data_IF_560807094434
#
_entry.id   IF_560807094434
#
_cell.length_a   1.000
_cell.length_b   1.000
_cell.length_c   1.000
_cell.angle_alpha   90.00
_cell.angle_beta   90.00
_cell.angle_gamma   90.00
#
_symmetry.space_group_name_H-M   'P 1'
#
loop_
_entity.id
_entity.type
_entity.pdbx_description
1 polymer ?
#
# COMPACT_ATOMS: atom_id res chain seq x y z
N UNK A 1 14.28 -8.96 -13.67
CA UNK A 1 14.00 -7.93 -12.72
C UNK A 1 12.90 -7.84 -12.24
N UNK A 2 12.54 -8.02 -10.83
CA UNK A 2 11.14 -7.41 -10.38
C UNK A 2 10.49 -6.30 -10.91
N UNK A 3 9.45 -6.18 -11.17
CA UNK A 3 8.72 -4.80 -11.59
C UNK A 3 8.28 -3.97 -10.50
N UNK A 4 8.22 -3.07 -9.81
CA UNK A 4 8.10 -2.14 -8.80
C UNK A 4 6.65 -1.43 -9.10
N UNK A 5 6.41 -0.91 -7.99
CA UNK A 5 5.07 -0.50 -7.85
C UNK A 5 5.60 1.20 -7.63
N UNK A 6 4.57 2.41 -8.35
CA UNK A 6 4.36 3.56 -7.67
C UNK A 6 3.32 3.88 -6.99
N UNK A 7 3.58 4.38 -5.93
CA UNK A 7 2.36 4.66 -4.98
C UNK A 7 2.26 6.30 -4.95
N UNK A 8 1.05 6.66 -4.86
CA UNK A 8 0.74 8.47 -5.08
C UNK A 8 -0.81 8.50 -4.22
N UNK A 9 -0.93 9.21 -2.69
CA UNK A 9 -1.46 9.17 -2.03
C UNK A 9 -1.53 10.67 -1.25
N UNK A 10 -2.73 10.95 -0.99
CA UNK A 10 -2.78 12.72 -0.16
C UNK A 10 -2.49 11.95 1.02
N UNK A 11 -1.49 12.99 1.71
CA UNK A 11 -1.11 12.85 3.22
C UNK A 11 -1.57 13.12 4.12
N UNK A 12 -1.45 13.45 5.41
CA UNK A 12 -1.92 13.61 6.54
C UNK A 12 -1.65 15.22 6.99
N UNK A 13 -0.36 16.05 6.41
CA UNK A 13 -0.46 17.08 6.09
C UNK A 13 -0.03 17.59 7.75
N UNK A 14 1.11 16.90 7.95
CA UNK A 14 1.42 17.06 9.53
C UNK A 14 3.12 17.90 9.40
N UNK A 15 3.52 19.33 8.86
CA UNK A 15 5.03 19.59 9.02
C UNK A 15 5.72 19.33 9.76
N UNK A 16 5.57 18.86 11.07
CA UNK A 16 6.23 18.89 11.98
C UNK A 16 6.93 17.82 11.96
N UNK A 17 6.05 16.27 11.41
CA UNK A 17 6.53 15.07 10.87
C UNK A 17 7.24 14.98 10.21
N UNK A 18 7.25 16.06 8.89
CA UNK A 18 7.91 15.85 7.44
C UNK A 18 9.53 16.97 7.89
N UNK A 19 9.25 17.70 8.72
CA UNK A 19 10.42 18.31 8.73
C UNK A 19 11.11 18.02 10.04
N UNK A 20 10.95 16.85 10.41
CA UNK A 20 11.68 16.23 11.48
C UNK A 20 11.69 16.82 12.94
N UNK A 21 10.56 17.51 13.42
CA UNK A 21 10.51 18.38 14.47
C UNK A 21 10.30 17.30 16.19
N UNK A 22 10.21 16.35 15.44
CA UNK A 22 10.51 15.22 16.48
C UNK A 22 10.30 13.81 16.46
N UNK A 23 11.13 13.26 17.15
CA UNK A 23 11.15 11.80 16.61
C UNK A 23 10.28 10.72 16.69
N UNK A 24 9.68 9.74 16.13
CA UNK A 24 8.85 8.69 15.97
C UNK A 24 9.27 7.44 15.67
N UNK A 25 9.17 6.40 16.89
CA UNK A 25 9.54 4.77 16.72
C UNK A 25 9.75 4.59 14.91
N UNK A 26 9.44 4.73 14.31
CA UNK A 26 9.86 4.27 12.68
C UNK A 26 10.59 5.01 12.48
N UNK A 27 11.13 5.95 13.07
CA UNK A 27 12.76 7.24 12.63
C UNK A 27 13.77 6.56 12.63
N UNK A 28 14.74 6.14 12.61
CA UNK A 28 15.69 6.14 12.24
C UNK A 28 16.58 8.06 12.20
N UNK A 29 16.97 7.98 13.50
CA UNK A 29 17.30 9.08 13.82
C UNK A 29 18.94 9.63 13.30
N UNK A 30 19.87 8.71 13.35
CA UNK A 30 21.18 8.47 12.59
C UNK A 30 21.40 8.35 11.03
N UNK A 31 20.16 8.13 10.58
CA UNK A 31 20.14 8.55 9.32
C UNK A 31 19.28 10.45 8.76
N UNK A 32 18.38 10.37 9.78
CA UNK A 32 18.07 12.13 9.51
C UNK A 32 18.77 13.19 8.47
N UNK A 33 20.03 13.03 8.98
CA UNK A 33 20.89 13.76 8.54
C UNK A 33 20.66 13.88 6.80
N UNK A 34 20.73 12.80 6.14
CA UNK A 34 20.45 12.02 4.91
C UNK A 34 18.77 12.99 4.20
N UNK A 35 18.20 13.21 4.85
CA UNK A 35 16.64 13.07 4.27
C UNK A 35 17.23 14.80 3.42
N UNK A 36 16.73 14.78 2.46
CA UNK A 36 16.80 16.09 1.18
C UNK A 36 15.70 16.92 1.61
N UNK A 37 16.05 18.23 1.65
CA UNK A 37 15.43 19.76 1.91
C UNK A 37 15.26 20.11 0.33
N UNK A 38 13.87 20.15 -0.21
CA UNK A 38 13.83 20.81 -1.58
C UNK A 38 13.67 22.39 -1.20
N UNK A 39 12.18 22.51 -0.61
CA UNK A 39 11.21 23.37 -0.20
C UNK A 39 11.58 23.49 1.20
N UNK A 40 11.77 25.06 2.23
CA UNK A 40 11.17 24.65 3.53
C UNK A 40 10.96 26.35 3.66
N UNK A 41 9.75 26.62 4.11
CA UNK A 41 9.15 27.97 4.32
C UNK A 41 7.70 27.83 5.13
N UNK A 42 7.91 29.08 5.91
CA UNK A 42 5.96 28.78 6.76
C UNK A 42 4.95 29.12 6.10
N UNK A 43 4.36 28.31 6.46
CA UNK A 43 2.74 28.23 5.71
C UNK A 43 1.95 29.89 6.28
N UNK A 44 2.14 30.12 7.33
CA UNK A 44 2.30 32.01 7.24
C UNK A 44 2.44 32.50 5.97
N UNK A 45 4.59 32.67 5.88
CA UNK A 45 4.71 33.79 4.88
C UNK A 45 4.38 33.39 3.61
N UNK A 46 3.77 31.40 3.13
CA UNK A 46 3.74 31.32 1.71
C UNK A 46 2.14 32.09 1.76
N UNK A 47 1.13 32.29 2.52
CA UNK A 47 0.25 32.55 2.45
C UNK A 47 0.35 34.43 2.60
N UNK A 48 0.80 34.68 3.28
CA UNK A 48 1.08 36.32 2.93
C UNK A 48 1.75 36.51 1.01
N UNK A 49 2.66 35.83 1.02
CA UNK A 49 3.58 36.15 -0.49
C UNK A 49 2.24 35.71 -1.59
N UNK A 50 1.37 34.68 -1.58
CA UNK A 50 0.89 34.51 -2.63
C UNK A 50 -0.97 35.60 -2.50
N UNK A 51 -1.07 35.93 -1.49
CA UNK A 51 -2.62 36.53 -0.82
C UNK A 51 -2.67 37.94 -0.52
N UNK A 52 -1.19 38.24 -0.42
CA UNK A 52 -1.64 39.83 0.50
C UNK A 52 -1.94 40.79 -1.01
N UNK A 53 -1.37 40.89 -1.64
CA UNK A 53 -1.03 41.92 -3.10
C UNK A 53 -2.61 41.75 -3.63
N UNK A 54 -2.83 40.70 -3.58
CA UNK A 54 -4.33 40.11 -4.06
C UNK A 54 -6.02 41.11 -3.04
N UNK A 55 -5.39 40.78 -2.12
CA UNK A 55 -6.67 41.56 -1.21
C UNK A 55 -5.94 42.67 -0.44
N UNK A 56 -5.33 43.10 -0.62
CA UNK A 56 -5.25 44.59 -0.88
C UNK A 56 -5.65 45.60 -2.09
N UNK A 57 -5.70 44.69 -3.17
CA UNK A 57 -6.34 45.37 -4.37
C UNK A 57 -8.02 45.05 -4.27
N UNK A 58 -8.28 43.75 -4.06
CA UNK A 58 -9.50 43.53 -3.31
C UNK A 58 -10.50 45.23 -2.13
N UNK A 59 -9.64 44.83 -0.94
CA UNK A 59 -9.86 46.00 -0.32
C UNK A 59 -10.20 47.79 -0.49
N UNK A 60 -9.04 47.76 -1.37
CA UNK A 60 -9.27 49.34 -1.67
C UNK A 60 -10.52 49.54 -2.62
N UNK A 61 -11.10 48.65 -3.27
CA UNK A 61 -12.55 48.60 -4.08
C UNK A 61 -13.94 48.09 -3.09
N UNK A 62 -13.31 47.72 -1.98
CA UNK A 62 -14.69 47.75 -1.01
C UNK A 62 -14.93 48.98 -0.05
N UNK A 63 -15.98 49.36 -0.44
CA UNK A 63 -17.03 50.22 0.07
C UNK A 63 -17.17 50.38 1.47
N UNK A 64 -17.35 49.12 2.34
CA UNK A 64 -18.62 48.57 3.09
C UNK A 64 -16.83 47.93 4.17
N UNK A 65 -16.41 48.49 5.38
CA UNK A 65 -15.55 48.27 6.30
C UNK A 65 -15.97 46.42 6.59
N UNK A 66 -16.92 46.20 6.89
CA UNK A 66 -17.67 44.37 6.98
C UNK A 66 -16.88 43.45 6.08
N UNK A 67 -17.14 44.18 4.74
CA UNK A 67 -16.32 43.14 3.92
C UNK A 67 -14.77 43.21 2.98
N UNK A 68 -14.13 44.07 4.04
CA UNK A 68 -12.80 44.19 3.93
C UNK A 68 -12.16 43.03 4.78
N UNK A 69 -10.92 42.12 4.05
CA UNK A 69 -10.27 40.87 4.85
C UNK A 69 -8.68 41.67 5.15
N UNK A 70 -8.78 41.63 6.49
CA UNK A 70 -7.69 41.90 7.08
C UNK A 70 -6.53 40.42 7.29
N UNK A 71 -6.93 39.16 7.58
CA UNK A 71 -5.71 38.35 7.29
C UNK A 71 -6.55 37.10 6.11
N UNK A 72 -5.65 36.89 5.30
CA UNK A 72 -6.88 35.89 4.17
C UNK A 72 -6.79 34.51 4.71
N UNK A 73 -6.04 34.31 5.53
CA UNK A 73 -5.72 33.05 6.25
C UNK A 73 -6.40 32.83 7.28
N UNK A 74 -7.08 33.56 8.40
CA UNK A 74 -8.18 33.91 9.37
C UNK A 74 -9.41 33.86 8.56
N UNK A 75 -9.75 34.38 7.23
CA UNK A 75 -11.16 34.86 6.79
C UNK A 75 -11.48 33.86 6.17
N UNK A 76 -10.23 32.70 5.81
CA UNK A 76 -10.98 30.98 5.56
C UNK A 76 -11.26 30.37 6.13
N UNK A 77 -10.08 30.47 7.75
CA UNK A 77 -9.96 28.97 8.63
C UNK A 77 -10.63 29.37 10.10
N UNK A 78 -10.81 30.54 10.15
CA UNK A 78 -11.25 31.39 11.35
C UNK A 78 -10.13 31.30 12.52
N UNK A 79 -8.95 30.92 12.19
CA UNK A 79 -7.74 29.91 13.02
C UNK A 79 -6.65 30.87 12.60
N UNK A 80 -5.51 30.70 13.04
CA UNK A 80 -3.79 30.96 12.83
C UNK A 80 -3.26 29.82 12.44
N UNK A 81 -2.43 29.68 11.27
CA UNK A 81 -1.97 29.28 10.85
C UNK A 81 -1.31 27.88 11.42
N UNK A 82 -1.20 26.84 11.11
CA UNK A 82 -0.78 25.49 12.39
C UNK A 82 -0.08 25.05 11.17
N UNK A 83 1.15 23.79 11.87
CA UNK A 83 1.80 22.78 11.41
C UNK A 83 1.03 21.47 11.02
N UNK A 84 -0.18 21.69 10.86
CA UNK A 84 -1.37 20.29 10.17
C UNK A 84 -2.27 21.30 10.02
N UNK A 85 -2.87 20.13 9.09
CA UNK A 85 -3.81 20.97 7.96
C UNK A 85 -5.12 21.30 8.76
N UNK A 86 -5.11 22.71 8.83
CA UNK A 86 -7.04 22.97 8.99
C UNK A 86 -7.79 22.97 7.45
N UNK A 87 -9.18 22.46 8.39
CA UNK A 87 -10.08 22.30 6.94
C UNK A 87 -11.22 23.41 7.57
N UNK A 88 -11.62 23.78 6.83
CA UNK A 88 -12.83 24.79 6.57
C UNK A 88 -14.36 24.54 6.57
N UNK A 89 -14.68 25.30 6.68
CA UNK A 89 -16.36 25.50 7.06
C UNK A 89 -16.83 24.64 5.66
N UNK A 90 -15.94 25.37 4.06
CA UNK A 90 -16.79 25.04 2.90
C UNK A 90 -15.88 23.60 2.31
N UNK A 91 -15.26 22.96 3.44
CA UNK A 91 -14.23 22.06 3.12
C UNK A 91 -12.99 22.18 2.70
N UNK A 92 -12.80 23.27 2.67
CA UNK A 92 -11.13 23.86 1.97
C UNK A 92 -10.26 23.32 2.80
N UNK A 93 -8.71 23.42 2.14
CA UNK A 93 -7.98 22.86 3.35
C UNK A 93 -6.54 23.97 3.05
N UNK A 94 -6.01 24.13 4.39
CA UNK A 94 -5.32 25.23 4.30
C UNK A 94 -3.57 24.91 3.70
N UNK A 95 -3.66 23.45 3.16
CA UNK A 95 -2.44 23.02 2.55
C UNK A 95 -3.30 21.26 2.05
N UNK A 96 -2.55 21.24 1.21
CA UNK A 96 -2.36 19.53 0.89
C UNK A 96 -1.17 19.03 0.92
N UNK A 97 -0.61 17.70 1.27
CA UNK A 97 0.19 16.71 1.14
C UNK A 97 -0.02 15.78 0.20
N UNK A 98 1.27 15.88 -1.08
CA UNK A 98 1.46 14.88 -1.98
C UNK A 98 2.41 13.74 -1.55
N UNK A 99 1.55 12.35 -1.17
CA UNK A 99 3.08 11.32 -0.71
C UNK A 99 3.46 10.58 -1.69
N UNK A 100 4.38 10.47 -2.27
CA UNK A 100 4.74 9.68 -3.43
C UNK A 100 5.95 9.05 -2.93
N UNK A 101 5.81 7.53 -3.26
CA UNK A 101 7.44 6.43 -2.83
C UNK A 101 7.20 5.50 -4.22
N UNK A 102 8.42 4.22 -4.93
CA UNK A 102 8.49 3.47 -5.27
C UNK A 102 8.31 2.08 -4.48
N UNK A 103 8.25 1.34 -5.22
CA UNK A 103 8.44 -0.32 -4.77
C UNK A 103 7.89 -0.49 -3.01
N UNK A 104 8.39 -1.11 -2.25
CA UNK A 104 7.74 -1.57 -0.64
C UNK A 104 9.05 -1.50 -0.19
N UNK A 105 9.02 -1.71 1.03
CA UNK A 105 10.18 -1.95 1.99
C UNK A 105 10.87 -3.20 1.72
N UNK A 106 10.49 -4.54 1.18
CA UNK A 106 11.54 -5.17 0.74
C UNK A 106 12.15 -4.96 -0.68
N UNK A 107 11.98 -4.06 -1.67
CA UNK A 107 12.34 -3.99 -2.56
C UNK A 107 13.06 -2.90 -3.07
N UNK A 108 12.40 -1.98 -2.17
CA UNK A 108 13.30 -0.80 -2.63
C UNK A 108 13.84 -0.20 -1.44
N UNK A 109 13.37 -0.58 0.17
CA UNK A 109 13.58 -0.23 1.19
C UNK A 109 15.05 0.29 1.70
N UNK A 110 15.79 0.96 2.30
CA UNK A 110 17.24 1.74 2.81
C UNK A 110 17.53 0.46 2.77
N UNK A 111 18.82 0.88 2.89
CA UNK A 111 19.63 -0.38 2.44
C UNK A 111 19.61 -1.63 1.32
N UNK A 112 18.39 -1.76 0.94
CA UNK A 112 18.54 -2.46 -0.41
C UNK A 112 18.79 -1.94 -1.93
N UNK A 113 19.63 -2.80 -2.95
CA UNK A 113 20.34 -2.00 -3.81
C UNK A 113 19.72 -0.95 -5.07
N UNK A 114 18.22 -1.40 -4.88
CA UNK A 114 17.48 -0.55 -5.70
C UNK A 114 17.18 0.89 -4.70
N UNK A 115 17.37 0.96 -3.72
CA UNK A 115 16.81 2.39 -2.55
C UNK A 115 17.24 3.69 -3.07
N UNK A 116 18.61 3.48 -3.62
CA UNK A 116 19.53 4.96 -4.32
C UNK A 116 19.17 5.26 -5.41
N UNK A 117 18.67 4.22 -6.57
CA UNK A 117 18.01 4.64 -7.59
C UNK A 117 16.59 5.00 -7.57
N UNK A 118 15.86 4.38 -6.76
CA UNK A 118 14.44 4.58 -6.48
C UNK A 118 14.50 6.32 -5.84
N UNK A 119 15.70 6.59 -4.90
CA UNK A 119 15.90 7.85 -4.18
C UNK A 119 16.16 8.85 -5.17
N UNK A 120 16.57 8.50 -6.42
CA UNK A 120 17.40 9.83 -7.60
C UNK A 120 15.90 9.92 -8.46
N UNK A 121 15.13 8.85 -8.61
CA UNK A 121 14.18 8.57 -9.63
C UNK A 121 12.77 9.96 -8.54
N UNK A 122 13.05 10.02 -7.74
CA UNK A 122 12.29 10.85 -6.73
C UNK A 122 12.67 12.89 -6.09
N UNK A 123 13.94 12.14 -6.96
CA UNK A 123 14.79 13.54 -6.71
C UNK A 123 13.95 14.21 -7.76
N UNK A 124 14.97 13.52 -9.16
CA UNK A 124 14.41 13.95 -10.57
C UNK A 124 12.65 14.66 -10.77
N UNK A 125 11.83 13.51 -10.29
CA UNK A 125 10.30 13.95 -10.15
C UNK A 125 10.16 15.40 -9.11
N UNK A 126 10.92 15.40 -8.16
CA UNK A 126 10.96 16.97 -7.33
C UNK A 126 11.45 17.67 -7.94
N UNK A 127 12.23 18.06 -8.67
CA UNK A 127 13.31 18.89 -9.05
C UNK A 127 11.67 20.09 -10.38
N UNK A 128 11.30 18.39 -10.62
CA UNK A 128 10.17 19.39 -12.49
C UNK A 128 9.18 19.52 -11.18
N UNK A 129 8.47 19.58 -10.24
CA UNK A 129 7.17 19.73 -9.85
C UNK A 129 6.45 20.28 -10.01
N UNK A 130 7.10 21.56 -9.69
CA UNK A 130 6.82 23.22 -9.46
C UNK A 130 6.52 23.76 -10.71
N UNK A 131 7.07 23.24 -11.75
CA UNK A 131 7.15 23.48 -13.04
C UNK A 131 6.12 22.87 -14.16
N UNK A 132 5.52 21.70 -13.87
CA UNK A 132 4.49 21.31 -14.08
C UNK A 132 3.24 21.56 -13.31
N UNK A 133 3.19 21.64 -12.31
CA UNK A 133 1.79 21.97 -11.37
C UNK A 133 1.92 23.67 -11.14
N UNK A 134 1.94 24.97 -12.15
CA UNK A 134 2.15 26.15 -11.86
C UNK A 134 1.24 26.20 -10.68
N UNK A 135 0.11 26.15 -10.71
CA UNK A 135 -1.35 26.43 -9.66
C UNK A 135 -0.78 25.52 -8.54
N UNK A 136 0.19 24.81 -7.93
CA UNK A 136 0.45 23.92 -6.85
C UNK A 136 1.34 25.41 -6.46
N UNK A 137 1.22 26.07 -5.65
CA UNK A 137 2.42 26.79 -4.67
C UNK A 137 3.16 25.64 -3.88
N UNK A 138 4.37 25.11 -4.03
CA UNK A 138 5.10 24.36 -2.83
C UNK A 138 6.10 25.54 -1.84
N UNK A 139 5.60 24.89 -0.79
CA UNK A 139 5.62 25.83 0.31
C UNK A 139 6.85 24.53 1.37
N UNK A 140 6.98 23.50 1.33
CA UNK A 140 7.86 22.69 1.90
C UNK A 140 7.17 21.18 1.24
N UNK A 141 9.02 20.99 0.40
CA UNK A 141 8.96 19.46 0.18
C UNK A 141 10.52 18.48 0.72
N UNK A 142 10.19 17.68 1.18
CA UNK A 142 11.00 16.55 1.95
C UNK A 142 11.03 15.48 1.47
N UNK A 143 12.76 14.66 0.90
CA UNK A 143 12.30 13.88 0.86
C UNK A 143 13.14 12.55 2.08
N UNK A 144 12.36 11.59 2.36
CA UNK A 144 12.99 10.92 3.67
C UNK A 144 13.39 9.63 3.30
N UNK A 145 15.01 9.47 3.84
CA UNK A 145 15.50 8.51 3.96
C UNK A 145 15.93 7.90 5.26
N UNK A 146 15.17 8.30 6.29
CA UNK A 146 15.11 8.04 7.51
C UNK A 146 14.04 6.49 8.14
N UNK A 147 13.26 6.65 7.18
CA UNK A 147 12.41 5.64 7.32
C UNK A 147 12.69 4.36 6.26
N UNK A 148 11.95 3.45 6.48
CA UNK A 148 12.41 1.79 5.98
C UNK A 148 12.13 1.81 4.01
N UNK A 149 11.42 3.22 3.60
CA UNK A 149 11.43 3.15 2.49
C UNK A 149 11.48 4.82 2.07
N UNK A 150 12.13 4.82 1.14
CA UNK A 150 12.56 6.74 0.65
C UNK A 150 11.18 7.12 -0.03
N UNK A 151 10.75 8.18 0.44
CA UNK A 151 9.47 8.57 -0.12
C UNK A 151 9.39 10.05 0.27
N UNK A 152 8.87 10.51 -0.32
CA UNK A 152 8.58 12.21 -0.73
C UNK A 152 7.61 12.94 -0.29
N UNK A 153 7.50 13.81 0.61
CA UNK A 153 6.30 14.74 1.00
C UNK A 153 6.33 15.48 0.58
N UNK A 154 5.60 16.30 -0.35
CA UNK A 154 5.22 17.80 -0.90
C UNK A 154 3.84 17.98 -0.76
N UNK A 155 3.95 19.42 0.27
CA UNK A 155 3.08 20.46 0.48
C UNK A 155 2.82 21.58 0.09
N UNK A 156 1.63 21.90 -0.64
CA UNK A 156 1.36 22.60 -1.53
C UNK A 156 0.49 23.50 -1.15
N UNK A 157 0.10 24.74 -1.68
CA UNK A 157 -1.32 25.56 -1.91
C UNK A 157 -1.94 25.99 -3.21
N UNK A 158 -2.35 25.22 -3.12
CA UNK A 158 -3.46 25.53 -4.43
C UNK A 158 -4.34 27.14 -4.82
N UNK A 159 -3.33 27.25 -5.66
CA UNK A 159 -3.47 28.85 -6.29
C UNK A 159 -4.68 28.75 -7.59
N UNK A 160 -5.75 29.46 -7.52
CA UNK A 160 -6.78 29.90 -8.63
C UNK A 160 -6.95 31.17 -8.94
N UNK A 161 -7.33 31.25 -10.14
CA UNK A 161 -7.65 32.88 -10.40
C UNK A 161 -8.67 32.87 -10.94
N UNK A 162 -9.86 34.24 -10.48
CA UNK A 162 -10.74 34.40 -10.45
C UNK A 162 -11.10 35.97 -11.23
N UNK A 163 -11.88 36.16 -11.98
CA UNK A 163 -12.74 37.61 -12.36
C UNK A 163 -12.80 38.43 -12.02
N UNK A 164 -13.72 38.06 -10.58
CA UNK A 164 -15.05 38.68 -9.91
C UNK A 164 -14.52 38.42 -8.24
N UNK A 165 -14.50 39.36 -7.33
CA UNK A 165 -14.04 39.31 -6.14
C UNK A 165 -12.91 39.32 -5.95
N UNK A 166 -12.23 38.72 -5.21
CA UNK A 166 -10.86 38.22 -4.47
C UNK A 166 -10.15 37.83 -6.00
N UNK A 167 -9.32 38.14 -6.54
CA UNK A 167 -8.57 37.82 -7.95
C UNK A 167 -7.77 36.22 -7.40
N UNK A 168 -7.53 36.52 -6.49
CA UNK A 168 -6.39 35.12 -6.03
C UNK A 168 -6.59 34.26 -4.98
N UNK A 169 -7.12 32.85 -5.15
CA UNK A 169 -7.82 32.51 -3.94
C UNK A 169 -7.09 30.97 -3.75
N UNK A 170 -6.88 30.68 -2.18
CA UNK A 170 -6.33 29.44 -2.29
C UNK A 170 -7.89 28.33 -2.67
N UNK A 171 -7.87 27.91 -3.62
CA UNK A 171 -9.19 26.95 -4.73
C UNK A 171 -8.60 25.75 -5.37
N UNK A 172 -8.74 24.50 -5.33
CA UNK A 172 -7.67 23.46 -5.45
C UNK A 172 -8.67 23.06 -6.75
N UNK A 173 -9.95 23.35 -7.14
CA UNK A 173 -10.62 22.92 -8.04
C UNK A 173 -10.24 24.44 -9.41
N UNK A 174 -9.79 25.18 -8.84
CA UNK A 174 -9.71 26.12 -9.91
C UNK A 174 -8.33 25.97 -10.42
N UNK A 175 -7.25 26.10 -9.17
CA UNK A 175 -6.45 25.40 -9.87
C UNK A 175 -5.85 24.19 -10.88
N UNK A 176 -6.77 22.91 -10.46
CA UNK A 176 -7.09 22.42 -11.30
C UNK A 176 -7.39 22.65 -12.89
N UNK A 177 -8.01 23.19 -12.64
CA UNK A 177 -8.91 23.65 -14.14
C UNK A 177 -8.09 24.20 -14.88
N UNK A 178 -7.56 25.03 -14.06
CA UNK A 178 -6.20 26.28 -15.13
C UNK A 178 -4.96 25.26 -15.85
N UNK A 179 -4.68 24.29 -14.48
CA UNK A 179 -3.62 23.14 -15.30
C UNK A 179 -4.46 22.54 -16.35
N UNK A 180 -5.51 22.50 -16.75
CA UNK A 180 -6.19 21.68 -17.84
C UNK A 180 -7.39 20.09 -17.48
N UNK A 181 -6.90 19.86 -16.35
CA UNK A 181 -7.20 18.84 -15.46
C UNK A 181 -8.63 18.67 -15.08
N UNK A 182 -9.29 19.51 -15.27
CA UNK A 182 -10.71 20.22 -15.45
C UNK A 182 -11.00 20.45 -13.63
N UNK A 183 -12.98 20.69 -13.59
CA UNK A 183 -13.14 20.92 -11.67
C UNK A 183 -14.05 20.06 -11.42
N UNK A 184 -14.34 18.45 -11.98
CA UNK A 184 -15.58 17.91 -11.45
C UNK A 184 -14.46 16.85 -11.05
N UNK A 185 -15.49 16.08 -10.18
CA UNK A 185 -15.05 15.02 -9.35
C UNK A 185 -13.72 14.27 -9.40
N UNK A 186 -13.50 13.80 -10.82
CA UNK A 186 -12.56 13.25 -11.51
C UNK A 186 -11.03 13.88 -11.75
N UNK A 187 -11.36 15.32 -11.59
CA UNK A 187 -9.95 16.08 -11.89
C UNK A 187 -8.56 15.95 -11.18
N UNK A 188 -8.88 15.60 -9.86
CA UNK A 188 -7.69 14.97 -8.75
C UNK A 188 -7.09 13.40 -9.33
N UNK A 189 -7.54 12.80 -10.60
CA UNK A 189 -7.84 11.46 -10.57
C UNK A 189 -7.05 11.46 -11.99
N UNK A 190 -7.05 12.32 -12.51
CA UNK A 190 -6.46 12.73 -13.66
C UNK A 190 -5.30 13.31 -13.44
N UNK A 191 -5.17 14.29 -12.75
CA UNK A 191 -3.90 14.80 -12.46
C UNK A 191 -3.45 13.88 -12.03
N UNK A 192 -3.54 13.14 -10.93
CA UNK A 192 -2.44 12.12 -10.25
C UNK A 192 -2.00 11.27 -10.81
N UNK A 193 -2.98 10.72 -12.22
CA UNK A 193 -2.34 9.52 -12.85
C UNK A 193 -1.61 10.49 -14.24
N UNK A 194 -1.51 11.74 -14.63
CA UNK A 194 -0.55 12.43 -15.37
C UNK A 194 0.57 12.18 -14.58
N UNK A 195 1.02 12.73 -13.07
CA UNK A 195 1.97 12.68 -12.25
C UNK A 195 2.39 11.41 -12.01
N UNK A 196 1.37 9.94 -12.22
CA UNK A 196 2.06 9.04 -11.87
C UNK A 196 3.00 8.50 -13.19
N UNK A 197 1.75 8.77 -14.55
CA UNK A 197 2.43 8.45 -15.77
C UNK A 197 4.18 9.19 -15.91
N UNK A 198 4.33 10.41 -15.37
CA UNK A 198 5.67 11.38 -15.28
C UNK A 198 6.64 10.48 -14.64
N UNK A 199 6.18 9.93 -13.45
CA UNK A 199 7.29 8.94 -12.53
C UNK A 199 7.76 7.68 -12.90
N UNK A 200 6.48 7.44 -13.30
CA UNK A 200 6.79 5.88 -14.61
C UNK A 200 7.88 5.97 -15.15
N UNK A 201 7.82 7.01 -16.36
CA UNK A 201 8.86 7.55 -17.45
C UNK A 201 10.53 7.61 -16.80
N UNK A 202 10.18 8.50 -15.43
CA UNK A 202 11.67 8.39 -14.67
C UNK A 202 12.09 7.27 -14.31
N UNK A 203 11.12 6.48 -13.85
CA UNK A 203 11.76 4.71 -13.20
C UNK A 203 12.67 4.18 -14.83
N UNK A 204 11.58 4.68 -15.48
CA UNK A 204 11.78 3.30 -16.52
C UNK A 204 13.16 4.05 -17.60
N UNK A 205 13.77 5.53 -17.42
CA UNK A 205 14.59 6.47 -17.81
C UNK A 205 15.79 5.36 -17.22
N UNK A 206 15.97 5.35 -15.91
CA UNK A 206 16.42 5.00 -14.78
C UNK A 206 16.39 3.36 -14.63
N UNK A 207 16.27 2.38 -15.73
CA UNK A 207 16.21 1.22 -15.88
C UNK A 207 14.91 0.34 -14.92
N UNK A 208 14.06 0.73 -13.40
CA UNK A 208 13.07 0.72 -13.32
C UNK A 208 11.99 0.41 -14.23
N UNK A 209 11.79 -1.10 -14.35
CA UNK A 209 10.36 -1.73 -14.75
C UNK A 209 9.07 -1.26 -13.71
N UNK A 210 8.47 -0.14 -14.20
CA UNK A 210 6.99 -0.12 -13.14
C UNK A 210 5.65 -0.77 -14.12
N UNK A 211 5.00 -1.35 -12.50
CA UNK A 211 4.19 -2.06 -13.18
C UNK A 211 2.42 -1.48 -12.89
N UNK A 212 1.64 -1.47 -14.03
CA UNK A 212 0.62 -0.52 -14.01
C UNK A 212 0.09 -0.88 -12.90
N UNK A 213 -0.77 0.37 -11.92
CA UNK A 213 -1.62 0.66 -10.61
C UNK A 213 -2.55 -0.54 -10.68
N UNK A 214 -2.69 -1.16 -9.73
CA UNK A 214 -3.73 -2.33 -9.45
C UNK A 214 -4.76 -1.13 -9.40
N UNK A 215 -6.17 -1.14 -9.64
CA UNK A 215 -7.39 -0.65 -9.44
C UNK A 215 -7.38 -0.79 -7.89
N UNK A 216 -7.47 0.48 -7.45
CA UNK A 216 -7.59 0.73 -5.80
C UNK A 216 -8.12 -0.02 -4.88
N UNK A 217 -8.59 -1.14 -4.32
CA UNK A 217 -8.77 -1.78 -3.34
C UNK A 217 -9.61 -0.94 -2.29
N UNK A 218 -10.17 -0.27 -3.03
CA UNK A 218 -10.91 0.93 -1.71
C UNK A 218 -10.44 0.89 -0.09
N UNK A 219 -9.97 0.49 0.44
CA UNK A 219 -9.82 0.06 1.62
C UNK A 219 -8.42 0.46 2.14
N UNK A 220 -8.31 2.13 3.23
CA UNK A 220 -6.76 2.40 3.82
C UNK A 220 -7.26 1.58 5.26
N UNK A 221 -5.88 0.33 5.31
CA UNK A 221 -5.60 0.50 6.88
C UNK A 221 -5.32 1.23 7.70
N UNK A 222 -5.02 1.16 9.04
CA UNK A 222 -4.17 2.20 9.70
C UNK A 222 -3.17 1.81 9.47
N UNK A 223 -1.76 2.50 9.27
CA UNK A 223 -0.62 2.42 8.88
C UNK A 223 0.06 0.81 10.15
N UNK A 224 -0.33 1.04 11.01
CA UNK A 224 0.05 0.23 12.02
C UNK A 224 -0.88 -1.10 11.59
N UNK A 225 -2.06 -1.11 12.13
CA UNK A 225 -2.63 -2.48 11.19
C UNK A 225 -2.58 -3.55 10.13
N UNK A 226 -2.21 -2.31 9.18
CA UNK A 226 -1.56 -2.76 7.94
C UNK A 226 0.18 -3.30 7.95
N UNK A 227 1.01 -2.78 8.42
CA UNK A 227 2.02 -3.09 8.79
C UNK A 227 1.79 -4.86 9.07
N UNK A 228 1.58 -4.48 10.92
CA UNK A 228 1.05 -6.16 11.20
C UNK A 228 0.59 -7.39 10.28
N UNK A 229 -0.78 -6.83 9.87
CA UNK A 229 -1.02 -7.99 8.84
C UNK A 229 -0.25 -8.43 7.60
N UNK A 230 0.40 -7.72 7.59
CA UNK A 230 1.62 -7.38 5.79
C UNK A 230 2.64 -8.32 6.47
N UNK A 231 3.43 -8.32 7.87
CA UNK A 231 3.80 -9.03 8.72
C UNK A 231 3.58 -10.37 8.98
N UNK A 232 2.52 -10.82 9.26
CA UNK A 232 1.74 -12.21 9.75
C UNK A 232 1.77 -12.45 8.03
N UNK A 233 0.80 -12.30 7.08
CA UNK A 233 1.35 -12.48 5.53
C UNK A 233 2.79 -12.95 5.45
N UNK A 234 3.48 -12.14 5.02
CA UNK A 234 4.81 -12.37 4.80
C UNK A 234 5.50 -13.57 5.79
N UNK A 235 5.29 -13.69 7.23
CA UNK A 235 6.12 -14.71 7.91
C UNK A 235 5.26 -15.87 7.66
N UNK A 236 3.72 -16.47 7.09
CA UNK A 236 3.26 -17.36 6.75
C UNK A 236 3.70 -18.14 5.82
N UNK A 237 3.89 -16.99 4.22
CA UNK A 237 4.43 -17.39 3.60
C UNK A 237 5.74 -18.00 3.42
N UNK A 238 6.66 -17.22 4.10
CA UNK A 238 8.15 -17.70 4.48
C UNK A 238 8.10 -19.26 4.82
N UNK A 239 7.12 -19.51 5.61
CA UNK A 239 6.16 -20.63 6.45
C UNK A 239 6.55 -22.44 5.23
N UNK A 240 5.56 -21.67 4.72
CA UNK A 240 4.87 -22.36 3.55
C UNK A 240 6.57 -22.95 2.59
N UNK A 241 7.01 -22.01 2.55
CA UNK A 241 8.18 -21.93 1.59
C UNK A 241 9.22 -22.82 2.16
N UNK A 242 9.43 -22.69 3.14
CA UNK A 242 10.64 -23.60 4.34
C UNK A 242 9.68 -25.18 4.29
N UNK A 243 8.66 -25.14 4.37
CA UNK A 243 8.14 -26.65 4.43
C UNK A 243 7.72 -27.34 2.90
N UNK A 244 7.95 -26.47 2.23
CA UNK A 244 7.50 -26.94 0.91
C UNK A 244 8.91 -27.84 0.65
N UNK A 245 10.27 -26.72 1.31
CA UNK A 245 11.11 -27.41 1.01
C UNK A 245 11.65 -28.74 1.71
N UNK A 246 11.24 -28.58 2.81
CA UNK A 246 11.36 -29.98 3.48
C UNK A 246 10.88 -30.91 2.75
N UNK A 247 9.54 -30.94 2.32
CA UNK A 247 8.73 -32.06 2.22
C UNK A 247 9.44 -32.37 0.81
N UNK A 248 10.14 -31.36 0.27
CA UNK A 248 10.48 -31.83 -1.15
C UNK A 248 12.00 -32.98 -0.96
N UNK A 249 12.90 -32.36 -0.21
CA UNK A 249 13.60 -33.34 0.41
C UNK A 249 13.12 -34.42 1.37
N UNK A 250 12.16 -35.28 2.26
CA UNK A 250 11.60 -35.95 2.47
C UNK A 250 11.62 -36.81 1.47
N UNK A 251 10.81 -36.02 0.26
CA UNK A 251 10.01 -37.14 -0.57
C UNK A 251 11.34 -37.73 -1.49
N UNK A 252 12.71 -36.70 -1.47
CA UNK A 252 13.66 -37.18 -2.60
C UNK A 252 14.16 -38.22 -1.63
N UNK A 253 14.54 -37.95 -0.77
CA UNK A 253 15.20 -39.25 0.63
C UNK A 253 14.57 -40.74 0.55
N UNK A 254 13.32 -40.48 0.34
CA UNK A 254 12.43 -41.74 0.00
C UNK A 254 12.14 -42.34 -1.14
N UNK A 255 12.74 -41.20 -2.66
CA UNK A 255 12.76 -41.93 -3.63
C UNK A 255 13.55 -42.98 -3.94
N UNK A 256 15.46 -42.47 -3.14
CA UNK A 256 16.35 -42.83 -3.43
C UNK A 256 16.36 -44.24 -2.56
N UNK A 257 15.52 -43.83 -1.49
CA UNK A 257 15.24 -45.94 -0.55
C UNK A 257 14.66 -46.76 -1.81
N UNK A 258 13.44 -45.44 -2.45
CA UNK A 258 12.37 -47.45 -3.31
C UNK A 258 13.07 -47.36 -4.78
N UNK A 259 14.37 -47.11 -4.65
CA UNK A 259 15.04 -46.81 -6.05
C UNK A 259 16.26 -48.03 -6.18
N UNK A 260 16.22 -48.67 -4.84
CA UNK A 260 17.55 -50.21 -4.71
C UNK A 260 16.87 -51.74 -4.75
N UNK A 261 17.43 -51.82 -5.87
CA UNK A 261 16.68 -52.88 -6.51
C UNK A 261 18.41 -54.07 -6.28
N UNK A 262 17.57 -55.06 -5.60
CA UNK A 262 18.45 -56.74 -5.84
C UNK A 262 18.49 -57.36 -7.31
N UNK A 263 19.72 -57.75 -7.83
CA UNK A 263 19.54 -58.64 -8.81
C UNK A 263 19.64 -60.24 -8.38
N UNK A 264 18.50 -60.90 -8.60
CA UNK A 264 18.49 -62.20 -8.89
C UNK A 264 18.89 -63.41 -9.93
N UNK A 265 18.81 -63.02 -10.81
CA UNK A 265 19.46 -63.48 -11.99
C UNK A 265 20.85 -64.35 -11.86
N UNK A 266 21.46 -63.69 -10.82
CA UNK A 266 22.45 -64.42 -10.73
C UNK A 266 22.55 -65.71 -9.80
N UNK A 267 21.84 -66.04 -9.19
CA UNK A 267 21.32 -67.37 -8.71
C UNK A 267 20.96 -68.40 -9.32
N UNK A 268 19.39 -68.18 -9.97
CA UNK A 268 19.14 -68.37 -11.07
C UNK A 268 19.91 -69.79 -12.22
N UNK A 269 21.41 -68.68 -12.20
CA UNK A 269 21.94 -69.58 -13.44
C UNK A 269 22.79 -70.52 -13.14
N UNK A 270 22.87 -70.74 -11.45
CA UNK A 270 23.59 -71.89 -10.67
C UNK A 270 23.04 -73.73 -11.27
N UNK A 271 23.85 -74.53 -12.03
CA UNK A 271 23.49 -75.67 -12.24
C UNK A 271 24.27 -76.95 -11.21
N UNK A 272 23.12 -77.51 -10.49
CA UNK A 272 23.89 -78.70 -9.55
C UNK A 272 23.00 -79.77 -10.08
N UNK A 273 24.39 -81.13 -10.07
CA UNK A 273 24.37 -81.96 -10.65
C UNK A 273 24.27 -83.04 -9.49
N UNK A 274 22.92 -83.99 -9.51
CA UNK A 274 23.05 -84.83 -8.86
C UNK A 274 23.99 -86.14 -8.80
N UNK A 275 24.34 -86.87 -7.58
CA UNK A 275 24.61 -88.43 -8.20
C UNK A 275 24.08 -89.13 -8.16
N UNK A 276 24.20 -90.29 -8.86
CA UNK A 276 23.39 -91.61 -8.90
C UNK A 276 22.40 -92.26 -8.25
N UNK A 277 22.88 -91.61 -7.24
CA UNK A 277 22.36 -92.59 -5.70
C UNK A 277 21.78 -91.43 -5.03
N UNK A 278 21.38 -90.28 -5.56
CA UNK A 278 20.82 -90.01 -4.87
C UNK A 278 20.24 -88.98 -3.43
N UNK A 279 21.88 -89.01 -2.77
CA UNK A 279 22.06 -88.47 -2.13
C UNK A 279 23.44 -87.31 -1.46
N UNK A 280 23.63 -87.34 -2.89
CA UNK A 280 24.57 -85.93 -2.61
C UNK A 280 24.36 -85.22 -3.88
N UNK A 281 24.48 -83.83 -3.88
CA UNK A 281 24.23 -82.94 -4.70
C UNK A 281 25.39 -82.11 -5.07
N UNK A 282 26.08 -81.84 -6.07
CA UNK A 282 27.43 -81.43 -6.63
C UNK A 282 27.52 -80.76 -7.41
N UNK A 283 28.35 -79.57 -6.64
CA UNK A 283 28.65 -77.80 -7.24
C UNK A 283 29.97 -77.86 -7.57
N UNK A 284 30.46 -77.45 -9.13
CA UNK A 284 31.77 -76.77 -9.22
C UNK A 284 31.56 -76.07 -7.93
N UNK A 285 33.12 -75.87 -7.35
CA UNK A 285 33.97 -75.33 -6.53
C UNK A 285 33.45 -73.49 -6.80
N UNK A 286 33.47 -72.85 -8.14
CA UNK A 286 33.00 -71.44 -8.36
C UNK A 286 31.73 -71.92 -7.97
N UNK A 287 30.33 -72.53 -8.49
CA UNK A 287 29.06 -72.38 -8.46
C UNK A 287 28.69 -72.61 -6.48
N UNK A 288 29.57 -73.32 -5.96
CA UNK A 288 29.62 -73.12 -4.57
C UNK A 288 29.98 -71.90 -3.68
N UNK A 289 30.67 -71.52 -4.25
CA UNK A 289 31.91 -70.15 -3.94
C UNK A 289 30.52 -68.93 -4.26
N UNK A 290 30.20 -68.64 -5.39
CA UNK A 290 28.80 -68.18 -5.37
C UNK A 290 27.57 -67.69 -4.87
N UNK A 291 27.37 -69.54 -4.29
CA UNK A 291 26.13 -69.27 -3.57
C UNK A 291 26.36 -69.18 -2.34
N UNK A 292 27.48 -69.56 -1.84
CA UNK A 292 28.41 -68.85 -0.30
C UNK A 292 28.10 -67.74 -0.18
N UNK A 293 28.61 -66.63 -1.11
CA UNK A 293 28.93 -65.47 -1.24
C UNK A 293 27.82 -64.63 -1.42
N UNK A 294 26.44 -65.10 -1.96
CA UNK A 294 25.31 -64.39 -1.92
C UNK A 294 24.59 -64.45 -1.22
N UNK A 295 24.70 -65.96 -0.45
CA UNK A 295 24.06 -66.04 1.04
C UNK A 295 24.76 -65.42 2.23
N UNK A 296 25.78 -65.15 1.82
CA UNK A 296 26.52 -64.31 3.44
C UNK A 296 25.98 -62.51 2.54
N UNK A 297 26.06 -62.12 1.79
CA UNK A 297 25.42 -61.15 0.52
C UNK A 297 24.00 -60.82 1.35
N UNK A 298 23.23 -62.09 0.99
CA UNK A 298 21.85 -62.56 1.64
C UNK A 298 21.46 -62.05 3.08
N UNK A 299 22.41 -62.76 3.98
CA UNK A 299 22.11 -61.93 5.46
C UNK A 299 22.46 -60.53 5.52
N UNK A 300 23.48 -60.27 5.10
CA UNK A 300 23.98 -59.09 5.24
C UNK A 300 22.73 -57.76 4.52
N UNK A 301 22.03 -58.24 3.77
CA UNK A 301 21.18 -57.41 2.71
C UNK A 301 19.54 -57.54 3.87
N UNK A 302 20.00 -58.96 4.84
CA UNK A 302 18.36 -58.55 5.53
C UNK A 302 18.49 -57.95 6.48
N UNK A 303 19.86 -57.45 7.28
CA UNK A 303 19.96 -56.41 7.91
C UNK A 303 19.78 -54.70 7.74
N UNK A 304 20.01 -55.17 6.27
CA UNK A 304 19.97 -53.86 5.61
C UNK A 304 18.65 -53.36 5.25
N UNK A 305 17.69 -54.61 4.76
CA UNK A 305 16.17 -54.06 4.54
C UNK A 305 15.33 -53.84 5.76
N UNK A 306 16.03 -54.53 6.76
CA UNK A 306 15.56 -54.16 8.22
C UNK A 306 15.47 -52.69 8.82
N UNK A 307 16.86 -52.19 8.26
CA UNK A 307 17.13 -50.66 8.50
C UNK A 307 16.43 -49.98 7.46
N UNK A 308 16.46 -50.05 6.50
CA UNK A 308 15.60 -49.36 5.34
C UNK A 308 13.94 -49.41 5.28
N UNK A 309 14.00 -50.52 5.76
CA UNK A 309 12.39 -50.58 6.35
C UNK A 309 12.05 -49.29 7.29
N UNK A 310 13.12 -49.14 8.66
CA UNK A 310 12.51 -48.55 9.65
C UNK A 310 13.06 -46.75 9.23
N UNK A 311 14.02 -46.91 8.68
CA UNK A 311 14.51 -45.59 7.53
C UNK A 311 13.67 -44.90 6.63
N UNK A 312 12.51 -45.91 5.96
CA UNK A 312 11.00 -45.46 5.22
C UNK A 312 10.52 -45.29 5.97
N UNK A 313 10.00 -45.71 6.64
CA UNK A 313 8.92 -45.76 7.98
C UNK A 313 8.82 -44.74 8.74
N UNK A 314 10.22 -44.24 9.20
CA UNK A 314 10.58 -43.11 9.87
C UNK A 314 9.96 -41.27 8.95
N UNK A 315 10.24 -41.60 7.16
CA UNK A 315 10.93 -40.55 6.44
C UNK A 315 8.64 -40.33 6.18
N UNK A 316 8.47 -41.40 6.05
CA UNK A 316 6.86 -41.22 5.85
C UNK A 316 6.40 -40.56 7.02
N UNK A 317 6.38 -41.02 8.53
CA UNK A 317 5.85 -39.96 9.42
C UNK A 317 6.32 -39.05 9.36
N UNK A 318 7.75 -38.23 8.95
CA UNK A 318 8.27 -36.96 8.94
C UNK A 318 7.56 -36.39 7.85
N UNK A 319 7.38 -37.21 6.78
CA UNK A 319 6.42 -36.07 5.64
C UNK A 319 4.73 -35.92 6.11
N UNK A 320 4.55 -36.49 6.46
CA UNK A 320 3.38 -36.71 7.23
C UNK A 320 3.01 -35.60 8.27
N UNK A 321 4.04 -35.24 8.93
CA UNK A 321 3.93 -34.24 9.81
C UNK A 321 4.06 -33.06 9.33
N UNK A 322 4.92 -32.64 8.27
CA UNK A 322 5.29 -31.70 7.58
C UNK A 322 4.12 -31.53 6.84
N UNK A 323 3.45 -31.94 6.49
CA UNK A 323 2.35 -32.28 5.29
C UNK A 323 1.27 -31.61 5.90
N UNK A 324 1.11 -32.03 7.85
CA UNK A 324 -0.34 -31.71 8.50
C UNK A 324 0.42 -29.81 9.04
N UNK A 325 1.99 -29.80 8.92
CA UNK A 325 2.01 -28.51 9.46
C UNK A 325 1.67 -27.66 7.95
N UNK A 326 2.08 -27.76 6.94
CA UNK A 326 1.52 -27.39 5.66
C UNK A 326 0.33 -27.19 5.80
N UNK A 327 -0.58 -28.11 6.08
CA UNK A 327 -2.17 -27.86 5.70
C UNK A 327 -2.48 -26.75 6.54
N UNK A 328 -2.08 -26.78 8.10
CA UNK A 328 -2.38 -25.67 9.43
C UNK A 328 -1.86 -24.47 8.25
N UNK A 329 -0.75 -24.07 8.29
CA UNK A 329 -0.13 -22.72 7.95
C UNK A 329 -1.11 -22.50 6.59
N UNK A 330 -1.40 -23.45 5.70
CA UNK A 330 -2.17 -22.53 4.13
C UNK A 330 -3.61 -22.03 4.56
N UNK A 331 -3.94 -23.19 5.64
CA UNK A 331 -5.18 -22.69 5.91
C UNK A 331 -5.10 -21.61 7.11
N UNK A 332 -4.87 -20.62 8.13
CA UNK A 332 -4.59 -19.56 8.53
C UNK A 332 -4.36 -18.76 7.79
N UNK A 333 -3.29 -18.75 6.97
CA UNK A 333 -3.46 -17.86 5.08
C UNK A 333 -4.73 -17.64 4.57
N UNK A 334 -5.67 -18.41 4.41
CA UNK A 334 -6.19 -18.59 3.69
C UNK A 334 -7.44 -17.28 4.75
N UNK A 335 -7.30 -17.99 6.01
CA UNK A 335 -8.15 -16.71 6.75
C UNK A 335 -7.81 -15.25 6.96
N UNK A 336 -7.00 -15.39 6.68
CA UNK A 336 -6.46 -14.00 6.72
C UNK A 336 -6.99 -13.35 5.69
N UNK A 337 -6.46 -14.19 4.65
CA UNK A 337 -6.65 -13.49 3.12
C UNK A 337 -8.40 -13.04 3.04
N UNK A 338 -9.42 -13.85 3.69
CA UNK A 338 -10.50 -13.62 3.48
C UNK A 338 -11.18 -12.49 4.81
N UNK A 339 -10.32 -12.41 5.75
CA UNK A 339 -10.43 -11.30 6.36
C UNK A 339 -10.21 -10.09 5.64
N UNK A 340 -8.72 -9.61 5.12
CA UNK A 340 -8.63 -8.72 4.20
C UNK A 340 -9.60 -8.50 3.29
N UNK A 341 -10.49 -9.51 2.82
CA UNK A 341 -11.43 -9.63 1.64
C UNK A 341 -12.53 -8.61 2.17
N UNK A 342 -13.15 -8.88 3.32
CA UNK A 342 -13.92 -8.99 4.28
C UNK A 342 -14.32 -7.51 5.02
N UNK A 343 -13.06 -6.68 5.46
CA UNK A 343 -12.91 -5.59 5.62
C UNK A 343 -12.59 -4.92 4.22
N UNK A 344 -12.53 -5.09 3.14
CA UNK A 344 -12.17 -4.42 2.19
C UNK A 344 -13.81 -3.89 1.45
N UNK A 345 -14.83 -5.16 2.29
CA UNK A 345 -16.58 -5.40 1.26
C UNK A 345 -16.80 -4.13 2.18
N UNK A 346 -16.43 -4.44 3.64
CA UNK A 346 -17.71 -3.34 4.38
C UNK A 346 -17.06 -2.25 4.41
N UNK A 347 -16.02 -1.92 4.06
CA UNK A 347 -15.52 -0.52 3.73
C UNK A 347 -16.07 0.60 2.59
N UNK A 348 -15.97 -0.48 1.44
CA UNK A 348 -16.75 -0.77 -0.07
C UNK A 348 -18.10 0.38 0.33
N UNK A 349 -18.95 -0.82 1.15
CA UNK A 349 -20.23 -0.62 1.67
C UNK A 349 -20.46 1.02 2.42
N UNK A 350 -19.61 1.26 3.31
CA UNK A 350 -19.80 2.26 4.17
C UNK A 350 -19.18 3.65 3.22
N UNK A 351 -18.84 3.63 1.91
CA UNK A 351 -18.11 4.65 1.77
C UNK A 351 -19.31 4.89 0.27
N UNK A 352 -19.96 4.26 -0.05
CA UNK A 352 -21.09 3.72 -0.61
C UNK A 352 -22.41 4.97 -0.10
N UNK A 353 -22.77 4.34 1.09
CA UNK A 353 -23.77 4.96 2.05
C UNK A 353 -23.49 6.18 2.75
N UNK A 354 -22.04 6.66 2.56
CA UNK A 354 -21.76 8.15 2.95
C UNK A 354 -21.77 9.13 1.61
N UNK A 355 -21.14 8.13 0.36
CA UNK A 355 -21.80 9.07 -1.09
C UNK A 355 -22.98 9.24 -1.31
N UNK A 356 -23.91 8.39 -1.10
CA UNK A 356 -25.44 8.69 -0.96
C UNK A 356 -26.03 9.49 -0.12
N UNK A 357 -25.57 9.04 1.14
CA UNK A 357 -26.01 10.43 2.02
C UNK A 357 -25.55 11.75 1.37
N UNK A 358 -24.33 12.02 1.01
CA UNK A 358 -23.87 13.34 0.44
C UNK A 358 -24.92 13.48 -0.84
N UNK A 359 -25.18 12.82 -1.71
CA UNK A 359 -25.78 13.60 -2.63
C UNK A 359 -27.42 13.55 -2.36
N UNK A 360 -28.06 13.10 -0.86
CA UNK A 360 -29.53 13.53 -0.60
C UNK A 360 -29.49 14.93 0.02
N UNK A 361 -28.00 15.31 0.48
CA UNK A 361 -28.10 16.22 1.76
C UNK A 361 -27.95 17.84 0.30
N UNK A 362 -27.16 17.34 -0.34
CA UNK A 362 -27.11 18.58 -1.71
C UNK A 362 -28.09 18.67 -2.61
N UNK A 363 -29.31 17.27 -2.63
CA UNK A 363 -30.44 17.23 -3.24
C UNK A 363 -31.29 18.40 -2.62
N UNK A 364 -31.68 18.09 -1.20
CA UNK A 364 -31.99 19.02 -0.21
C UNK A 364 -31.95 19.85 -0.25
N UNK A 365 -30.94 20.62 -0.26
CA UNK A 365 -29.96 21.53 -0.10
C UNK A 365 -30.39 22.62 -0.97
N UNK A 366 -30.32 22.18 -2.36
CA UNK A 366 -30.93 22.58 -4.02
C UNK A 366 -32.23 22.93 -3.81
N UNK A 367 -33.22 22.03 -3.58
CA UNK A 367 -34.48 21.98 -2.85
C UNK A 367 -35.15 23.14 -2.12
N UNK A 368 -34.46 23.60 -1.18
CA UNK A 368 -34.82 24.30 0.09
C UNK A 368 -33.93 25.92 -0.66
N UNK A 369 -33.35 25.60 -1.55
CA UNK A 369 -32.99 27.26 -2.17
C UNK A 369 -33.60 27.46 -3.20
N UNK A 370 -34.19 26.52 -4.13
CA UNK A 370 -35.72 26.53 -5.03
C UNK A 370 -37.01 26.74 -4.47
N UNK A 371 -37.24 26.60 -2.66
CA UNK A 371 -38.35 27.18 -2.11
C UNK A 371 -38.07 28.28 -1.56
N UNK A 372 -36.87 28.67 -1.19
CA UNK A 372 -36.79 30.13 -0.70
C UNK A 372 -36.93 31.00 -1.88
N UNK A 373 -36.03 30.68 -3.28
CA UNK A 373 -36.45 31.78 -4.33
C UNK A 373 -37.68 32.11 -4.41
N UNK A 374 -38.61 31.10 -4.82
CA UNK A 374 -40.36 31.32 -4.84
C UNK A 374 -40.96 32.14 -3.84
N UNK A 375 -40.64 31.62 -2.20
CA UNK A 375 -41.43 32.31 -1.58
C UNK A 375 -40.86 33.99 -1.59
N UNK A 376 -39.46 34.38 -1.96
CA UNK A 376 -39.05 35.45 -1.83
C UNK A 376 -39.73 35.83 -3.46
N UNK A 377 -39.76 35.59 -4.27
CA UNK A 377 -40.42 35.72 -5.50
C UNK A 377 -41.99 35.91 -5.33
N UNK A 378 -43.02 35.11 -4.42
CA UNK A 378 -44.22 35.64 -4.11
C UNK A 378 -44.37 36.83 -3.21
N UNK A 379 -43.26 37.41 -3.19
CA UNK A 379 -43.51 38.08 -1.93
C UNK A 379 -43.75 37.79 -0.10
N UNK A 380 -44.18 36.19 -0.23
CA UNK A 380 -44.03 35.40 0.89
C UNK A 380 -43.15 35.71 2.06
N UNK A 381 -41.91 36.00 2.10
CA UNK A 381 -40.64 36.00 2.86
C UNK A 381 -41.04 36.85 4.36
N UNK A 382 -42.03 37.72 4.65
CA UNK A 382 -41.98 38.03 5.57
C UNK A 382 -42.93 37.46 6.78
N UNK A 383 -44.19 36.75 5.88
CA UNK A 383 -45.48 35.69 6.51
C UNK A 383 -44.57 34.28 6.66
N UNK A 384 -43.58 34.14 5.68
CA UNK A 384 -42.48 32.89 6.00
C UNK A 384 -41.91 33.01 7.51
N UNK A 385 -41.36 34.14 7.29
CA UNK A 385 -40.56 34.28 8.88
C UNK A 385 -41.34 34.05 10.24
N UNK A 386 -42.52 34.63 9.88
CA UNK A 386 -43.32 34.74 10.89
C UNK A 386 -43.87 33.03 11.53
N UNK A 387 -44.10 32.57 10.40
CA UNK A 387 -44.50 31.05 10.92
C UNK A 387 -43.48 30.27 11.29
N UNK A 388 -42.33 30.64 11.09
CA UNK A 388 -40.99 29.82 11.31
C UNK A 388 -40.75 30.18 13.13
N UNK A 389 -40.78 31.45 13.28
CA UNK A 389 -41.11 32.51 14.58
C UNK A 389 -41.80 31.42 15.70
N UNK A 390 -43.34 31.78 14.89
CA UNK A 390 -44.37 30.86 16.11
C UNK A 390 -43.99 29.44 16.23
N UNK A 391 -43.60 29.05 15.13
CA UNK A 391 -43.40 27.54 14.79
C UNK A 391 -42.31 27.07 16.44
N UNK A 392 -40.88 27.50 15.78
CA UNK A 392 -39.98 27.74 17.35
C UNK A 392 -40.41 27.07 18.43
N UNK A 393 -41.46 29.14 18.94
CA UNK A 393 -41.52 29.41 20.28
C UNK A 393 -42.63 28.46 20.85
N UNK A 394 -43.74 27.65 19.85
CA UNK A 394 -44.21 26.72 20.59
C UNK A 394 -43.87 25.23 20.93
N UNK A 395 -42.69 24.86 20.11
CA UNK A 395 -41.83 23.81 20.27
C UNK A 395 -40.71 23.89 21.46
N UNK A 396 -40.63 25.18 22.01
CA UNK A 396 -40.10 25.32 23.26
C UNK A 396 -40.92 24.99 24.55
N UNK A 397 -42.31 25.27 24.46
CA UNK A 397 -43.70 25.45 25.14
C UNK A 397 -43.91 24.15 25.34
N UNK A 398 -44.14 23.02 24.36
CA UNK A 398 -43.74 21.76 24.98
C UNK A 398 -42.50 20.98 25.58
#
# INVERSE_FOLDING_TARGET
MSTKSISMCEGKGSLSHNNREFSAKNIDNSRTPNNVVFVHQALSDAYHQLFDEAVERYNANQKRKDRKIGNYFEHLFNRLPSKSVITGTNKQKSFYEHLVYIGTRKDTGVGTPDAEITTECLREYMEGFQARNPNFYVFNAVLHLDESTPHLHINYIPVGHFTRGLEVRDAKNKAMEEMGFGNDAKANDRWRRNEWDILKNICNAHGIEISEPKKSRGYSYKVEEYGEHQDKINALNAEIERLTAERDETVAEFEKLAKKKVNIGEIESIEAKESVFGKKVTLSKEDYDKLSDTAKKYVAMEKNIKKLKKERDTAVQELGAVMQKFEAVSSELSEYKKKEENAHYLSRKKLNAEAQRIKREDQLSRDLQKARAFISACGLAEDFARYKFNKTRNAELE
#
